data_IF_614072544689
#
_entry.id   IF_614072544689
#
_cell.length_a   1.000
_cell.length_b   1.000
_cell.length_c   1.000
_cell.angle_alpha   90.00
_cell.angle_beta   90.00
_cell.angle_gamma   90.00
#
_symmetry.space_group_name_H-M   'P 1'
#
loop_
_entity.id
_entity.type
_entity.pdbx_description
1 polymer ?
#
# COMPACT_ATOMS: atom_id res chain seq x y z
N UNK A 1 -7.79 -17.02 20.35
CA UNK A 1 -8.55 -16.10 20.44
C UNK A 1 -7.98 -14.97 20.36
N UNK A 2 -7.92 -13.86 19.28
CA UNK A 2 -7.49 -12.08 19.64
C UNK A 2 -8.37 -11.46 18.10
N UNK A 3 -9.57 -11.32 18.10
CA UNK A 3 -9.91 -10.32 17.11
C UNK A 3 -10.75 -9.18 17.93
N UNK A 4 -9.29 -8.56 18.69
CA UNK A 4 -10.15 -6.76 19.26
C UNK A 4 -9.22 -5.80 18.69
N UNK A 5 -10.08 -4.73 18.42
CA UNK A 5 -11.26 -4.46 17.85
C UNK A 5 -11.25 -2.70 17.31
N UNK A 6 -12.28 -2.86 16.54
CA UNK A 6 -12.82 -0.85 16.20
C UNK A 6 -11.78 -0.30 15.11
N UNK A 7 -11.95 -0.33 13.52
CA UNK A 7 -11.75 1.37 13.61
C UNK A 7 -12.82 2.03 14.68
N UNK A 8 -11.76 2.70 15.23
CA UNK A 8 -12.21 3.85 16.37
C UNK A 8 -12.43 4.98 15.41
N UNK A 9 -13.38 5.54 14.65
CA UNK A 9 -13.56 6.47 13.57
C UNK A 9 -14.19 7.72 14.61
N UNK A 10 -12.95 8.72 14.98
CA UNK A 10 -13.16 10.40 15.24
C UNK A 10 -12.77 10.83 13.70
N UNK A 11 -14.04 11.31 13.02
CA UNK A 11 -14.25 11.74 12.11
C UNK A 11 -13.20 13.52 12.08
N UNK A 12 -12.32 13.44 11.48
CA UNK A 12 -12.31 15.14 11.58
C UNK A 12 -11.52 15.13 9.85
N UNK A 13 -12.47 15.84 9.22
CA UNK A 13 -11.96 16.71 7.51
C UNK A 13 -11.07 17.57 7.93
N UNK A 14 -9.73 17.28 6.91
CA UNK A 14 -9.35 19.05 7.00
C UNK A 14 -9.01 19.08 5.10
N UNK A 15 -9.00 20.40 5.01
CA UNK A 15 -9.07 20.73 4.02
C UNK A 15 -7.52 20.46 3.33
N UNK A 16 -7.27 19.90 2.17
CA UNK A 16 -6.20 19.26 1.83
C UNK A 16 -4.67 20.59 1.95
N UNK A 17 -3.87 20.53 2.69
CA UNK A 17 -2.69 21.26 2.94
C UNK A 17 -1.91 21.45 1.84
N UNK A 18 -1.57 22.29 1.07
CA UNK A 18 -0.39 22.37 0.14
C UNK A 18 0.89 21.83 0.51
N UNK A 19 1.51 21.39 1.49
CA UNK A 19 2.63 21.20 1.66
C UNK A 19 3.10 19.88 2.80
N UNK A 20 2.52 18.91 2.04
CA UNK A 20 3.14 17.68 2.66
C UNK A 20 4.18 16.87 2.12
N UNK A 21 5.29 17.00 2.01
CA UNK A 21 6.57 17.23 1.07
C UNK A 21 6.68 15.22 1.65
N UNK A 22 6.06 14.17 1.55
CA UNK A 22 6.10 12.85 1.88
C UNK A 22 7.44 12.05 1.04
N UNK A 23 7.99 11.89 1.99
CA UNK A 23 9.84 11.19 1.24
C UNK A 23 8.97 9.71 1.03
N UNK A 24 9.17 9.96 -0.49
CA UNK A 24 8.76 8.47 -1.38
C UNK A 24 9.70 7.37 -1.32
N UNK A 25 9.09 6.43 -0.76
CA UNK A 25 10.11 4.99 -0.61
C UNK A 25 10.41 4.53 -2.39
N UNK A 26 11.79 4.79 -2.53
CA UNK A 26 12.70 4.92 -3.88
C UNK A 26 11.81 4.04 -4.97
N UNK A 27 11.56 4.45 -6.02
CA UNK A 27 12.05 3.91 -7.76
C UNK A 27 12.88 4.99 -8.66
N UNK A 28 14.05 4.09 -8.83
CA UNK A 28 15.00 4.16 -9.70
C UNK A 28 14.53 4.97 -10.76
N UNK A 29 15.09 5.70 -11.31
CA UNK A 29 15.13 6.45 -12.58
C UNK A 29 15.51 5.77 -14.08
N UNK A 30 14.94 6.72 -15.13
CA UNK A 30 15.29 7.16 -16.06
C UNK A 30 14.47 7.99 -16.81
N UNK A 31 15.75 9.71 -16.98
CA UNK A 31 14.73 10.82 -17.77
C UNK A 31 15.26 10.61 -18.76
N UNK A 32 14.18 10.93 -19.93
CA UNK A 32 14.55 11.80 -20.82
C UNK A 32 13.52 12.82 -21.19
N UNK A 33 14.30 13.77 -22.07
CA UNK A 33 13.24 15.41 -22.22
C UNK A 33 12.44 15.03 -23.56
N UNK A 34 11.13 15.95 -23.83
CA UNK A 34 11.20 16.70 -24.61
C UNK A 34 9.85 16.96 -24.53
N UNK A 35 9.47 18.25 -24.22
CA UNK A 35 7.78 18.92 -25.04
C UNK A 35 8.38 19.66 -26.33
N UNK A 36 7.52 19.68 -27.12
CA UNK A 36 7.07 20.80 -27.28
C UNK A 36 5.62 21.17 -27.30
N UNK A 37 4.66 22.27 -26.76
CA UNK A 37 4.05 23.18 -27.31
C UNK A 37 3.61 22.85 -28.80
N UNK A 38 2.31 22.83 -29.30
CA UNK A 38 1.45 24.07 -30.01
C UNK A 38 0.04 22.92 -30.24
N UNK A 39 -1.21 24.10 -30.52
CA UNK A 39 -2.72 24.05 -30.81
C UNK A 39 -2.30 23.51 -31.98
N UNK A 40 -3.48 23.03 -32.52
CA UNK A 40 -4.79 23.36 -33.42
C UNK A 40 -6.24 22.30 -33.39
N UNK A 41 -7.16 23.10 -33.59
CA UNK A 41 -8.62 21.98 -33.49
C UNK A 41 -9.35 21.90 -35.05
N UNK A 42 -9.86 21.20 -34.88
CA UNK A 42 -10.92 20.75 -36.18
C UNK A 42 -10.57 19.68 -37.84
N UNK A 43 -10.83 18.92 -37.91
CA UNK A 43 -12.24 19.15 -39.13
C UNK A 43 -12.50 17.55 -39.19
N UNK A 44 -13.95 17.47 -39.47
CA UNK A 44 -15.04 16.55 -39.62
C UNK A 44 -14.71 15.73 -40.77
N UNK A 45 -14.56 14.27 -41.26
CA UNK A 45 -15.03 13.83 -42.40
C UNK A 45 -15.33 12.58 -42.06
N UNK A 46 -16.64 11.72 -42.40
CA UNK A 46 -16.84 10.14 -41.49
C UNK A 46 -16.08 9.61 -43.32
N UNK A 47 -15.61 8.48 -42.80
CA UNK A 47 -15.44 7.30 -44.22
C UNK A 47 -16.24 6.30 -43.62
N UNK A 48 -17.11 6.28 -44.96
CA UNK A 48 -17.93 4.60 -44.99
C UNK A 48 -17.26 3.79 -45.19
N UNK A 49 -17.39 2.48 -44.41
CA UNK A 49 -16.87 1.19 -44.59
C UNK A 49 -18.19 0.17 -45.21
N UNK A 50 -17.28 -0.60 -46.54
CA UNK A 50 -19.01 -1.34 -46.44
C UNK A 50 -18.66 -2.27 -45.99
N UNK A 51 -20.19 -3.23 -45.84
CA UNK A 51 -19.25 -4.50 -45.42
C UNK A 51 -19.27 -5.36 -46.67
N UNK A 52 -18.65 -6.49 -46.20
CA UNK A 52 -18.45 -7.79 -46.36
C UNK A 52 -16.92 -8.54 -46.31
N UNK A 53 -17.11 -9.57 -45.36
CA UNK A 53 -16.75 -10.69 -45.68
C UNK A 53 -16.97 -12.03 -44.67
N UNK A 54 -17.61 -12.84 -44.40
CA UNK A 54 -17.14 -13.75 -43.40
C UNK A 54 -15.95 -15.55 -44.30
N UNK A 55 -15.12 -15.66 -43.38
CA UNK A 55 -14.51 -16.56 -43.38
C UNK A 55 -13.90 -17.05 -42.03
N UNK A 56 -14.66 -18.17 -41.54
CA UNK A 56 -14.44 -19.07 -40.39
C UNK A 56 -13.08 -19.65 -40.94
N UNK A 57 -12.13 -19.42 -40.22
CA UNK A 57 -10.98 -20.17 -40.37
C UNK A 57 -11.04 -20.77 -39.07
N UNK A 58 -10.56 -22.11 -38.81
CA UNK A 58 -10.45 -22.58 -37.67
C UNK A 58 -9.29 -22.57 -36.82
N UNK A 59 -8.93 -22.10 -35.88
CA UNK A 59 -7.32 -21.81 -34.88
C UNK A 59 -6.41 -23.63 -35.06
N UNK A 60 -5.54 -23.25 -35.84
CA UNK A 60 -4.55 -24.51 -35.53
C UNK A 60 -4.97 -25.01 -33.68
N UNK A 61 -4.86 -26.42 -33.68
CA UNK A 61 -3.99 -26.71 -32.18
C UNK A 61 -3.22 -26.16 -31.81
N UNK A 62 -3.25 -25.78 -30.15
CA UNK A 62 -2.30 -25.32 -29.60
C UNK A 62 -0.95 -26.84 -29.25
N UNK A 63 0.50 -25.86 -30.12
CA UNK A 63 1.84 -27.06 -29.68
C UNK A 63 2.16 -26.77 -28.10
N UNK A 64 1.69 -27.99 -27.54
CA UNK A 64 1.80 -28.11 -26.33
C UNK A 64 2.80 -28.15 -26.36
N UNK A 65 4.33 -27.57 -26.43
CA UNK A 65 5.67 -26.82 -25.90
C UNK A 65 5.75 -27.80 -24.25
N UNK A 66 6.50 -29.27 -24.44
CA UNK A 66 7.16 -29.69 -23.26
C UNK A 66 7.51 -28.57 -22.47
N UNK A 67 7.75 -28.64 -20.99
CA UNK A 67 8.53 -27.91 -20.28
C UNK A 67 9.89 -28.31 -20.47
N UNK A 68 11.20 -27.14 -20.87
CA UNK A 68 12.35 -27.82 -20.48
C UNK A 68 12.55 -28.44 -19.35
N UNK A 69 13.59 -28.95 -19.12
CA UNK A 69 14.33 -29.96 -18.01
C UNK A 69 14.66 -29.48 -16.95
N UNK A 70 13.92 -29.36 -16.01
CA UNK A 70 14.46 -28.60 -14.71
C UNK A 70 16.45 -28.62 -14.23
N UNK A 71 16.57 -27.42 -14.45
CA UNK A 71 18.27 -27.85 -14.22
C UNK A 71 18.42 -28.55 -12.81
N UNK A 72 19.21 -29.30 -13.15
CA UNK A 72 19.94 -30.33 -11.66
C UNK A 72 20.38 -28.80 -10.76
N UNK A 73 20.37 -29.58 -9.46
CA UNK A 73 20.46 -28.34 -8.36
C UNK A 73 21.93 -27.88 -8.22
N UNK A 74 22.45 -27.32 -7.72
CA UNK A 74 23.79 -26.31 -7.38
C UNK A 74 24.37 -28.02 -6.28
N UNK A 75 25.53 -28.36 -7.28
CA UNK A 75 26.20 -29.33 -6.17
C UNK A 75 26.60 -28.03 -4.79
N UNK A 76 26.23 -28.95 -3.84
CA UNK A 76 26.64 -28.47 -2.53
C UNK A 76 28.31 -27.95 -2.33
N UNK A 77 28.32 -26.62 -1.20
CA UNK A 77 29.87 -26.55 -1.36
C UNK A 77 30.77 -27.75 -0.35
N UNK A 78 31.68 -28.09 -1.04
CA UNK A 78 32.77 -28.55 -0.21
C UNK A 78 32.64 -28.12 0.92
N UNK A 79 32.84 -28.85 2.09
CA UNK A 79 33.43 -28.92 3.61
C UNK A 79 34.63 -27.68 3.96
N UNK A 80 33.58 -26.77 4.26
CA UNK A 80 34.70 -26.13 5.31
C UNK A 80 34.70 -26.92 6.59
N UNK A 81 36.24 -27.12 6.78
CA UNK A 81 37.17 -26.97 7.49
C UNK A 81 36.91 -26.30 9.03
N UNK A 82 36.88 -27.31 10.24
CA UNK A 82 35.75 -26.77 11.16
C UNK A 82 36.86 -25.68 11.95
N UNK A 83 36.40 -24.44 11.75
CA UNK A 83 37.92 -23.10 12.81
C UNK A 83 37.97 -24.08 14.22
N UNK A 84 39.38 -23.70 14.17
CA UNK A 84 39.66 -24.33 15.40
C UNK A 84 38.78 -23.77 16.98
N UNK A 85 38.98 -24.92 17.86
CA UNK A 85 37.59 -24.55 18.66
C UNK A 85 38.21 -23.61 20.10
N UNK A 86 38.12 -22.47 20.24
CA UNK A 86 38.24 -21.79 21.16
C UNK A 86 39.11 -22.57 22.78
N UNK A 87 40.03 -22.86 23.29
CA UNK A 87 40.41 -23.28 24.53
C UNK A 87 39.99 -22.91 25.32
N UNK A 88 39.06 -23.15 26.33
CA UNK A 88 38.53 -22.26 27.52
C UNK A 88 39.65 -21.52 28.21
N UNK A 89 39.99 -20.80 28.39
CA UNK A 89 41.45 -19.88 29.08
C UNK A 89 40.67 -20.21 30.75
N UNK A 90 41.46 -20.11 32.33
CA UNK A 90 40.99 -20.84 33.13
C UNK A 90 40.45 -19.50 33.30
N UNK A 91 39.15 -19.62 34.23
CA UNK A 91 38.21 -19.14 34.79
C UNK A 91 39.11 -18.22 35.83
N UNK A 92 39.46 -17.42 36.84
CA UNK A 92 40.09 -17.14 37.88
C UNK A 92 39.15 -17.75 38.94
N UNK A 93 39.52 -18.45 40.01
CA UNK A 93 39.21 -18.34 41.08
C UNK A 93 38.39 -17.60 41.88
N UNK A 94 37.19 -17.56 42.17
CA UNK A 94 36.97 -16.20 43.52
C UNK A 94 37.22 -16.02 44.61
N UNK A 95 37.76 -15.19 45.14
CA UNK A 95 38.32 -14.89 46.51
C UNK A 95 37.58 -14.42 47.02
N UNK A 96 37.74 -15.05 48.73
CA UNK A 96 36.57 -16.06 49.13
C UNK A 96 35.86 -14.50 50.27
N UNK A 97 37.03 -13.52 50.23
CA UNK A 97 37.24 -12.21 50.98
C UNK A 97 36.33 -10.80 50.12
N UNK A 98 36.09 -11.25 48.81
CA UNK A 98 35.48 -9.63 48.04
C UNK A 98 34.03 -9.31 48.31
N UNK A 99 33.56 -8.47 48.88
CA UNK A 99 32.36 -8.40 48.12
C UNK A 99 31.70 -8.50 47.14
N UNK A 100 30.25 -9.19 46.84
CA UNK A 100 30.48 -9.23 45.61
C UNK A 100 29.52 -7.81 45.41
N UNK A 101 30.14 -7.38 43.83
CA UNK A 101 30.04 -6.01 43.07
C UNK A 101 28.42 -6.40 43.09
N UNK A 102 27.11 -5.50 43.61
CA UNK A 102 26.08 -5.31 43.16
C UNK A 102 25.48 -4.85 41.92
N UNK A 103 25.19 -5.79 41.31
CA UNK A 103 25.12 -5.33 39.86
C UNK A 103 24.34 -4.24 39.52
N UNK A 104 25.08 -3.37 38.78
CA UNK A 104 24.69 -2.01 38.45
C UNK A 104 23.42 -2.26 37.50
N UNK A 105 21.86 -1.90 38.13
CA UNK A 105 21.07 -1.91 36.97
C UNK A 105 21.20 -1.55 35.67
N UNK A 106 21.84 -2.29 34.38
CA UNK A 106 21.59 -1.67 33.05
C UNK A 106 20.69 -0.65 33.03
N UNK A 107 20.37 0.34 32.50
CA UNK A 107 19.43 1.24 32.09
C UNK A 107 18.73 0.69 30.75
N UNK A 108 17.31 0.69 31.35
CA UNK A 108 16.87 -0.62 29.93
C UNK A 108 16.49 0.55 29.22
N UNK A 109 16.67 0.00 27.60
CA UNK A 109 17.52 0.40 26.53
C UNK A 109 15.69 1.78 26.45
N UNK A 110 15.83 3.42 25.93
CA UNK A 110 14.75 3.35 25.87
C UNK A 110 14.08 3.93 24.57
N UNK A 111 12.42 3.41 24.57
CA UNK A 111 11.92 3.10 23.22
C UNK A 111 12.63 3.80 21.84
N UNK A 112 12.54 2.85 20.89
CA UNK A 112 12.97 4.22 19.65
C UNK A 112 11.90 4.74 19.37
N UNK A 113 12.10 6.13 18.99
CA UNK A 113 11.57 6.99 18.16
C UNK A 113 9.83 6.23 17.38
N UNK A 114 8.85 6.70 17.58
CA UNK A 114 7.80 6.26 16.42
C UNK A 114 8.31 6.42 15.09
N UNK A 115 8.14 5.69 13.95
CA UNK A 115 8.25 5.90 12.91
C UNK A 115 7.41 7.08 12.43
N UNK A 116 8.17 7.92 11.46
CA UNK A 116 7.54 8.64 10.54
C UNK A 116 6.44 8.72 9.89
N UNK A 117 5.31 9.38 9.55
CA UNK A 117 4.29 9.53 8.69
C UNK A 117 4.88 8.25 7.35
N UNK A 118 4.12 7.43 6.81
CA UNK A 118 4.44 6.50 6.07
C UNK A 118 2.92 6.12 4.59
N UNK A 119 3.01 6.80 3.66
CA UNK A 119 2.18 6.95 2.67
C UNK A 119 2.36 5.81 1.71
N UNK A 120 1.03 5.02 1.47
CA UNK A 120 0.78 4.62 -0.03
C UNK A 120 -0.15 4.97 -1.29
N UNK A 121 0.53 5.72 -2.40
CA UNK A 121 -0.44 5.90 -3.75
C UNK A 121 -2.02 4.99 -3.99
N UNK A 122 -2.31 4.92 -3.85
CA UNK A 122 -4.17 4.46 -4.39
C UNK A 122 -3.36 3.76 -5.92
N UNK A 123 -2.62 4.26 -6.40
CA UNK A 123 -2.52 4.47 -7.71
C UNK A 123 -1.40 2.98 -8.56
N UNK A 124 -0.61 3.02 -7.14
CA UNK A 124 0.25 2.23 -6.98
C UNK A 124 0.17 0.45 -8.13
N UNK A 125 1.02 0.16 -8.57
CA UNK A 125 1.28 -0.84 -8.97
C UNK A 125 0.84 -1.97 -8.10
N UNK A 126 2.01 -2.01 -7.12
CA UNK A 126 1.49 -2.88 -6.11
C UNK A 126 0.75 -3.25 -5.57
N UNK A 127 -0.82 -2.14 -5.68
CA UNK A 127 -1.87 -2.74 -5.41
C UNK A 127 -3.01 -3.66 -6.17
N UNK A 128 -3.90 -3.80 -5.44
CA UNK A 128 -5.06 -4.95 -5.96
C UNK A 128 -5.99 -3.82 -6.63
N UNK A 129 -6.70 -4.07 -7.65
CA UNK A 129 -7.42 -3.02 -8.91
C UNK A 129 -8.80 -3.82 -9.01
N UNK A 130 -9.81 -4.31 -8.35
CA UNK A 130 -10.62 -5.48 -8.67
C UNK A 130 -11.98 -4.85 -9.09
N UNK A 131 -12.40 -4.41 -10.49
CA UNK A 131 -13.25 -3.42 -10.93
C UNK A 131 -12.70 -2.19 -10.93
N UNK A 132 -11.81 -1.68 -10.40
CA UNK A 132 -11.53 -0.31 -10.21
C UNK A 132 -10.76 0.66 -11.00
N UNK A 133 -10.81 1.74 -11.29
CA UNK A 133 -9.86 2.85 -12.85
C UNK A 133 -9.32 3.23 -11.52
N UNK A 134 -7.78 3.73 -12.93
CA UNK A 134 -7.07 4.97 -12.67
C UNK A 134 -7.27 5.90 -13.30
N UNK A 135 -7.39 7.26 -12.70
CA UNK A 135 -8.18 8.47 -13.10
C UNK A 135 -7.05 9.67 -12.68
N UNK A 136 -6.51 10.48 -13.79
CA UNK A 136 -5.71 11.88 -13.61
C UNK A 136 -6.39 12.39 -12.64
N UNK A 137 -5.85 13.26 -11.74
CA UNK A 137 -6.36 14.13 -10.88
C UNK A 137 -5.31 15.04 -10.46
N UNK A 138 -5.41 16.10 -11.05
CA UNK A 138 -4.02 17.21 -11.10
C UNK A 138 -3.87 17.48 -9.37
N UNK A 139 -4.74 17.56 -8.18
CA UNK A 139 -4.43 17.90 -6.73
C UNK A 139 -4.15 16.68 -6.00
N UNK A 140 -4.83 15.54 -6.87
CA UNK A 140 -4.39 14.68 -6.03
C UNK A 140 -2.29 14.35 -5.89
N UNK A 141 -2.20 13.63 -4.79
CA UNK A 141 -1.00 12.89 -5.06
C UNK A 141 -0.56 12.37 -5.80
N UNK A 142 0.83 11.89 -6.35
CA UNK A 142 1.09 11.42 -7.98
C UNK A 142 0.35 11.87 -8.92
N UNK A 143 -0.61 12.98 -9.01
CA UNK A 143 -1.39 13.38 -9.71
C UNK A 143 -2.63 12.46 -10.47
N UNK A 144 -3.04 11.43 -9.26
CA UNK A 144 -3.72 10.42 -9.86
C UNK A 144 -4.89 10.11 -8.84
N UNK A 145 -5.65 8.83 -8.87
CA UNK A 145 -6.76 8.81 -7.83
C UNK A 145 -6.99 7.65 -8.53
N UNK A 146 -7.74 6.66 -7.99
CA UNK A 146 -8.47 5.23 -8.28
C UNK A 146 -9.41 5.15 -7.61
N UNK A 147 -11.05 5.26 -8.46
CA UNK A 147 -12.08 5.45 -8.65
C UNK A 147 -12.72 4.55 -8.63
N UNK A 148 -14.85 4.05 -9.49
CA UNK A 148 -15.22 3.05 -9.56
C UNK A 148 -15.44 1.79 -7.67
N UNK A 149 -14.68 2.44 -6.90
CA UNK A 149 -14.54 1.90 -5.78
C UNK A 149 -16.04 1.49 -5.22
N UNK A 150 -16.53 0.40 -4.74
CA UNK A 150 -17.54 -0.04 -4.11
C UNK A 150 -18.64 -0.56 -5.67
N UNK A 151 -19.74 -0.94 -5.89
CA UNK A 151 -20.83 -2.10 -6.59
C UNK A 151 -19.85 -2.90 -6.93
N UNK A 152 -19.15 -3.50 -5.82
CA UNK A 152 -18.53 -5.25 -5.59
C UNK A 152 -17.38 -4.69 -6.03
N UNK A 153 -16.08 -3.79 -6.71
CA UNK A 153 -15.37 -3.64 -6.86
C UNK A 153 -14.98 -2.98 -5.97
N UNK A 154 -13.47 -3.19 -5.76
CA UNK A 154 -12.88 -3.23 -4.50
C UNK A 154 -11.08 -2.60 -4.94
N UNK A 155 -10.63 -1.74 -3.91
CA UNK A 155 -8.71 -1.16 -4.20
C UNK A 155 -8.68 -1.59 -2.63
N UNK A 156 -7.69 -2.65 -2.62
CA UNK A 156 -6.57 -2.94 -1.94
C UNK A 156 -5.15 -2.85 -2.07
N UNK A 157 -5.33 -2.04 -0.88
CA UNK A 157 -3.35 -1.37 -0.43
C UNK A 157 -2.96 -2.83 0.08
N UNK A 158 -1.82 -3.13 -0.88
CA UNK A 158 -0.72 -4.13 -0.43
C UNK A 158 0.29 -3.25 0.17
N UNK A 159 1.11 -4.80 1.21
CA UNK A 159 2.34 -4.35 1.76
C UNK A 159 2.28 -3.03 3.26
N UNK A 160 0.86 -2.98 3.70
CA UNK A 160 1.02 -1.93 4.48
C UNK A 160 1.68 -2.59 5.80
N UNK A 161 3.04 -1.44 5.99
CA UNK A 161 3.44 -1.66 7.05
C UNK A 161 3.67 -0.21 8.18
N UNK A 162 3.53 -0.45 9.39
CA UNK A 162 4.00 0.24 10.92
C UNK A 162 5.22 -0.25 11.58
N UNK A 163 6.31 0.00 11.32
CA UNK A 163 7.36 -0.87 12.12
C UNK A 163 6.93 -2.05 13.27
N UNK A 164 7.09 -1.97 14.01
CA UNK A 164 6.14 -3.35 15.43
C UNK A 164 5.03 -3.56 15.11
N UNK A 165 4.13 -2.77 14.27
CA UNK A 165 2.82 -2.77 14.44
C UNK A 165 2.59 -2.02 15.51
N UNK A 166 0.70 -2.10 15.23
CA UNK A 166 0.64 -1.20 17.08
C UNK A 166 -0.86 -0.68 16.51
N UNK A 167 -1.18 0.41 17.29
CA UNK A 167 -2.26 1.27 17.17
C UNK A 167 -1.63 2.37 16.44
N UNK A 168 -2.40 3.00 15.19
CA UNK A 168 -2.05 4.07 14.24
C UNK A 168 -2.92 4.51 13.98
N UNK A 169 -2.92 6.37 13.37
CA UNK A 169 -3.65 7.00 12.41
C UNK A 169 -3.74 6.13 11.32
N UNK A 170 -4.53 5.76 10.62
CA UNK A 170 -5.16 5.66 8.98
C UNK A 170 -5.77 7.08 8.26
N UNK A 171 -5.12 8.05 7.72
CA UNK A 171 -5.22 8.93 6.87
C UNK A 171 -5.73 8.44 5.49
N UNK A 172 -6.85 8.87 5.12
CA UNK A 172 -7.22 8.20 3.65
C UNK A 172 -7.59 9.82 3.20
N UNK A 173 -7.12 10.10 2.25
CA UNK A 173 -6.98 11.27 1.17
C UNK A 173 -8.06 10.65 0.16
N UNK A 174 -9.08 11.23 0.09
CA UNK A 174 -10.51 11.18 -1.05
C UNK A 174 -11.40 12.06 -1.46
N UNK A 175 -11.78 11.82 -3.16
CA UNK A 175 -12.98 12.88 -3.45
C UNK A 175 -13.83 12.12 -3.46
N UNK A 176 -15.14 12.46 -2.79
CA UNK A 176 -16.44 12.79 -3.19
C UNK A 176 -16.88 13.65 -4.04
N UNK A 177 -17.16 14.21 -4.83
CA UNK A 177 -17.86 14.74 -6.02
C UNK A 177 -19.61 15.07 -5.93
N UNK A 178 -19.79 14.15 -5.41
CA UNK A 178 -21.39 14.25 -5.09
C UNK A 178 -22.02 15.39 -3.74
N UNK A 179 -22.93 15.76 -3.88
CA UNK A 179 -23.74 16.66 -2.99
C UNK A 179 -23.89 16.12 -1.71
N UNK A 180 -23.58 14.71 -1.57
CA UNK A 180 -24.08 13.85 -0.12
C UNK A 180 -22.81 12.96 0.18
N UNK A 181 -23.05 12.62 1.08
CA UNK A 181 -21.82 11.13 1.96
C UNK A 181 -22.15 10.02 0.83
N UNK A 182 -21.14 9.25 0.55
CA UNK A 182 -20.82 8.15 0.03
C UNK A 182 -20.41 7.35 1.01
N UNK A 183 -20.13 6.07 0.84
CA UNK A 183 -20.15 5.29 2.49
C UNK A 183 -18.84 4.12 1.69
N UNK A 184 -17.62 3.68 1.92
CA UNK A 184 -17.24 2.52 1.93
C UNK A 184 -17.03 1.57 3.24
N UNK A 185 -16.73 0.24 2.71
CA UNK A 185 -16.55 -0.65 4.41
C UNK A 185 -14.79 -0.55 3.61
N UNK A 186 -14.39 -1.01 4.72
CA UNK A 186 -12.96 -1.02 5.19
C UNK A 186 -12.20 -2.19 6.44
N UNK A 187 -11.70 -2.73 5.62
CA UNK A 187 -11.20 -4.12 6.19
C UNK A 187 -9.73 -4.30 6.07
N UNK A 188 -9.16 -4.92 6.87
CA UNK A 188 -7.46 -4.85 7.69
C UNK A 188 -7.55 -6.51 7.36
N UNK A 189 -6.42 -6.76 6.78
CA UNK A 189 -6.10 -8.75 6.74
C UNK A 189 -7.32 -9.59 6.27
N UNK A 190 -8.71 -9.40 5.69
CA UNK A 190 -9.64 -9.76 5.32
C UNK A 190 -10.50 -9.67 6.83
N UNK A 191 -10.19 -9.28 7.61
CA UNK A 191 -11.00 -8.96 8.92
C UNK A 191 -12.39 -8.10 8.88
N UNK A 192 -13.67 -8.34 9.36
CA UNK A 192 -14.72 -7.76 9.38
C UNK A 192 -14.92 -6.37 9.23
N UNK A 193 -15.63 -5.91 7.78
CA UNK A 193 -15.64 -4.57 7.51
C UNK A 193 -16.21 -3.58 8.11
N UNK A 194 -15.48 -2.41 8.40
CA UNK A 194 -16.31 -1.36 8.97
C UNK A 194 -16.90 -0.44 8.52
N UNK A 195 -17.97 0.05 7.69
CA UNK A 195 -18.99 0.97 7.01
C UNK A 195 -18.22 2.59 7.69
N UNK A 196 -17.49 3.15 6.68
CA UNK A 196 -17.52 4.37 6.88
C UNK A 196 -18.24 5.52 5.86
N UNK A 197 -18.57 6.48 6.47
CA UNK A 197 -19.14 7.51 5.36
C UNK A 197 -18.07 8.60 5.48
N UNK A 198 -18.34 9.33 3.89
CA UNK A 198 -17.04 9.88 3.17
C UNK A 198 -17.92 11.70 2.71
N UNK A 199 -17.65 12.14 3.55
CA UNK A 199 -18.40 13.58 3.53
C UNK A 199 -17.69 14.05 2.15
N UNK A 200 -19.12 15.20 1.51
CA UNK A 200 -18.98 15.86 0.05
C UNK A 200 -17.70 16.56 0.30
N UNK A 201 -16.81 16.30 -0.90
CA UNK A 201 -15.23 17.22 -1.23
C UNK A 201 -16.06 18.38 -2.40
N UNK A 202 -17.52 18.91 -3.00
CA UNK A 202 -18.08 19.24 -3.68
C UNK A 202 -17.36 19.71 -4.67
N UNK A 203 -16.68 18.44 -5.32
CA UNK A 203 -16.11 18.43 -6.64
C UNK A 203 -15.34 16.67 -7.09
N UNK A 204 -15.36 16.86 -8.04
CA UNK A 204 -14.55 16.01 -8.47
C UNK A 204 -12.64 15.78 -8.34
N UNK A 205 -13.01 16.87 -8.12
CA UNK A 205 -11.00 17.33 -7.78
C UNK A 205 -10.36 18.23 -6.65
N UNK A 206 -11.47 17.89 -5.72
CA UNK A 206 -11.40 18.55 -4.51
C UNK A 206 -10.94 17.40 -3.60
N UNK A 207 -9.59 17.34 -3.06
CA UNK A 207 -8.95 16.40 -1.97
C UNK A 207 -9.80 16.40 -0.38
N UNK A 208 -9.82 15.56 0.31
CA UNK A 208 -9.88 15.79 1.70
C UNK A 208 -9.99 13.94 2.18
N UNK A 209 -9.43 14.72 3.74
CA UNK A 209 -8.80 13.31 4.23
C UNK A 209 -9.79 13.15 5.43
N UNK A 210 -9.83 11.90 5.95
CA UNK A 210 -10.53 11.34 6.81
C UNK A 210 -9.82 10.07 7.16
N UNK A 211 -9.77 10.59 8.95
CA UNK A 211 -8.60 9.77 9.71
C UNK A 211 -9.50 8.67 10.86
N UNK A 212 -8.89 7.54 11.15
CA UNK A 212 -8.82 6.37 11.37
C UNK A 212 -8.27 5.98 12.01
N UNK A 213 -8.46 5.51 13.83
CA UNK A 213 -7.67 4.74 14.76
C UNK A 213 -7.86 2.98 14.39
N UNK A 214 -6.75 2.76 13.52
CA UNK A 214 -6.59 1.14 13.68
C UNK A 214 -5.55 0.51 14.14
N UNK A 215 -5.54 -0.80 14.03
CA UNK A 215 -4.59 -1.44 14.39
C UNK A 215 -3.49 -2.14 13.74
N UNK A 216 -2.81 -2.12 13.09
CA UNK A 216 -1.80 -2.36 12.11
C UNK A 216 -1.31 -3.70 13.06
N UNK A 217 -0.41 -5.08 12.35
CA UNK A 217 -0.32 -6.22 12.74
C UNK A 217 1.24 -5.77 12.40
N UNK A 218 2.15 -6.48 13.41
CA UNK A 218 3.75 -6.20 12.76
C UNK A 218 3.91 -6.74 11.18
N UNK A 219 4.38 -6.32 10.09
CA UNK A 219 5.02 -6.93 9.03
C UNK A 219 3.84 -6.55 7.73
N UNK A 220 3.62 -6.90 7.03
CA UNK A 220 2.76 -6.51 5.77
C UNK A 220 1.41 -6.52 6.17
N UNK A 221 0.54 -5.48 5.87
CA UNK A 221 -0.91 -5.60 6.41
C UNK A 221 -1.64 -5.78 4.72
N UNK A 222 -3.10 -5.99 4.24
CA UNK A 222 -3.80 -5.60 3.96
C UNK A 222 -4.75 -4.80 3.92
N UNK A 223 -5.00 -3.34 3.35
CA UNK A 223 -6.11 -2.75 4.04
C UNK A 223 -7.27 -2.84 2.25
N UNK A 224 -8.16 -2.83 2.54
CA UNK A 224 -9.07 -3.48 1.44
C UNK A 224 -10.16 -2.03 1.38
N UNK A 225 -10.57 -1.38 0.85
CA UNK A 225 -11.83 -0.40 0.55
C UNK A 225 -12.61 -1.38 -0.70
N UNK A 226 -13.84 -1.03 0.07
CA UNK A 226 -15.32 -1.41 -1.88
C UNK A 226 -16.57 -1.15 -0.70
N UNK A 227 -17.46 -1.24 -1.09
CA UNK A 227 -18.76 -1.00 -1.09
C UNK A 227 -19.40 -2.23 -1.58
N UNK A 228 -20.68 -2.90 -0.82
CA UNK A 228 -21.20 -4.21 -1.98
C UNK A 228 -22.22 -3.35 -3.24
N UNK A 229 -23.10 -2.41 -2.30
CA UNK A 229 -24.24 -2.02 -3.44
C UNK A 229 -24.52 -0.58 -3.94
N UNK A 230 -23.10 0.42 -3.73
CA UNK A 230 -23.41 1.81 -4.15
C UNK A 230 -21.66 2.13 -4.80
N UNK A 231 -21.23 2.95 -5.23
CA UNK A 231 -20.19 3.80 -5.50
C UNK A 231 -19.63 4.51 -4.06
N UNK A 232 -18.40 4.40 -3.82
CA UNK A 232 -17.35 5.04 -2.58
C UNK A 232 -16.84 6.27 -3.22
N UNK A 233 -15.90 6.89 -2.48
CA UNK A 233 -16.00 7.85 -3.12
C UNK A 233 -14.40 7.33 -3.79
N UNK A 234 -13.77 8.35 -4.57
CA UNK A 234 -12.57 7.84 -5.62
C UNK A 234 -11.39 8.35 -4.06
N UNK A 235 -9.92 7.15 -4.17
CA UNK A 235 -8.97 7.41 -3.26
C UNK A 235 -8.20 7.43 -3.97
N UNK A 236 -7.18 8.89 -3.34
CA UNK A 236 -5.87 9.44 -4.13
C UNK A 236 -4.83 8.93 -3.16
N UNK A 237 -5.05 8.84 -2.00
CA UNK A 237 -3.86 7.85 -1.05
C UNK A 237 -3.90 7.51 0.46
N UNK A 238 -3.36 6.29 1.13
CA UNK A 238 -3.57 6.40 2.32
C UNK A 238 -2.15 6.39 3.11
N UNK A 239 -2.25 7.36 4.39
CA UNK A 239 -0.77 7.66 4.78
C UNK A 239 -1.02 6.93 6.68
N UNK A 240 -0.21 5.92 6.83
CA UNK A 240 -0.21 6.17 8.35
C UNK A 240 0.68 7.14 9.46
N UNK A 241 0.48 7.03 10.55
CA UNK A 241 1.23 8.16 11.52
C UNK A 241 0.87 7.66 12.80
N UNK A 242 1.74 7.97 13.58
CA UNK A 242 1.37 8.36 14.99
C UNK A 242 0.45 8.88 15.33
N UNK A 243 -0.24 8.69 16.96
CA UNK A 243 -1.57 9.24 17.49
C UNK A 243 -1.18 10.60 17.59
#
# INVERSE_FOLDING_TARGET
MVAVLAVLATQATHPYGTGQTSTAAADGGNTDSTNPSASDPSTDEPSTDPAADNTDEPSPPATTTEPAPVPAPPAAPAGQNPAPVPVPIPVPVPDPGQPTPTATATPSPSPAPPPGPVSYEAESSTNTLAGTRIMSCATCSGGKKVGYVGKANTLQFNNVAWGKGGSVLLVISYINGDTTSRKAQISIDGGTPVTISFGSTNNWTNVRTLTLKVIINPGANRITLGYPSAYGPDIDRITLRSQ
#
